data_IF_619900170442
#
_entry.id   IF_619900170442
#
_cell.length_a   1.000
_cell.length_b   1.000
_cell.length_c   1.000
_cell.angle_alpha   90.00
_cell.angle_beta   90.00
_cell.angle_gamma   90.00
#
_symmetry.space_group_name_H-M   'P 1'
#
loop_
_entity.id
_entity.type
_entity.pdbx_description
1 polymer ?
#
# COMPACT_ATOMS: atom_id res chain seq x y z
N UNK A 1 1.79 -1.18 -16.78
CA UNK A 1 2.83 -2.53 -16.25
C UNK A 1 1.42 -2.72 -14.60
N UNK A 2 0.72 -3.96 -14.79
CA UNK A 2 0.09 -4.45 -13.69
C UNK A 2 1.33 -4.42 -12.23
N UNK A 3 0.54 -4.32 -11.55
CA UNK A 3 1.39 -4.31 -9.80
C UNK A 3 0.55 -5.12 -9.26
N UNK A 4 0.89 -6.03 -8.36
CA UNK A 4 0.34 -6.87 -7.44
C UNK A 4 0.26 -6.45 -6.05
N UNK A 5 1.91 -6.29 -5.94
CA UNK A 5 2.31 -6.08 -4.58
C UNK A 5 3.55 -4.84 -4.68
N UNK A 6 4.07 -4.39 -3.60
CA UNK A 6 4.41 -3.82 -3.40
C UNK A 6 5.40 -3.14 -2.05
N UNK A 7 6.53 -2.22 -1.51
CA UNK A 7 6.84 -1.61 -0.54
C UNK A 7 6.43 -0.43 -0.47
N UNK A 8 6.25 0.24 0.63
CA UNK A 8 6.19 1.09 1.37
C UNK A 8 7.07 1.31 2.26
N UNK A 9 7.81 2.24 2.37
CA UNK A 9 9.24 2.80 3.27
C UNK A 9 8.27 4.06 3.41
N UNK A 10 9.22 4.35 5.07
CA UNK A 10 9.32 5.94 5.93
C UNK A 10 7.81 5.18 5.96
N UNK A 11 7.01 4.94 6.61
CA UNK A 11 5.65 4.14 7.26
C UNK A 11 5.34 4.95 8.69
N UNK A 12 4.56 5.39 8.39
CA UNK A 12 4.15 6.37 9.59
C UNK A 12 2.43 5.63 9.43
N UNK A 13 2.14 5.40 11.19
CA UNK A 13 1.01 4.75 11.43
C UNK A 13 0.40 6.22 12.45
N UNK A 14 -0.98 6.14 12.41
CA UNK A 14 -2.02 6.87 12.78
C UNK A 14 -2.94 6.60 13.69
N UNK A 15 -3.00 5.33 13.25
CA UNK A 15 -4.27 4.30 14.27
C UNK A 15 -3.53 2.93 14.47
N UNK A 16 -4.09 1.81 15.35
CA UNK A 16 -3.81 0.34 15.31
C UNK A 16 -3.72 0.07 14.20
N UNK A 17 -3.02 -0.74 13.69
CA UNK A 17 -2.71 -1.87 12.56
C UNK A 17 -3.96 -2.81 12.35
N UNK A 18 -4.92 -2.40 11.77
CA UNK A 18 -5.77 -3.50 11.74
C UNK A 18 -5.18 -4.39 10.50
N UNK A 19 -5.88 -5.91 10.31
CA UNK A 19 -5.40 -7.37 9.47
C UNK A 19 -6.57 -7.41 8.73
N UNK A 20 -7.68 -6.34 8.87
CA UNK A 20 -8.84 -6.96 7.58
C UNK A 20 -9.46 -5.56 7.41
N UNK A 21 -9.77 -5.74 6.30
CA UNK A 21 -10.90 -4.87 5.36
C UNK A 21 -10.08 -3.94 5.16
N UNK A 22 -8.64 -4.11 4.52
CA UNK A 22 -7.70 -2.97 3.96
C UNK A 22 -7.90 -2.25 2.96
N UNK A 23 -7.94 -0.82 2.69
CA UNK A 23 -7.48 -0.62 1.57
C UNK A 23 -6.60 0.47 1.40
N UNK A 24 -5.88 0.71 0.34
CA UNK A 24 -5.17 1.81 0.22
C UNK A 24 -5.46 2.94 -1.18
N UNK A 25 -4.99 3.95 -0.89
CA UNK A 25 -5.10 5.01 -1.84
C UNK A 25 -3.98 5.62 -2.50
N UNK A 26 -3.81 5.86 -3.65
CA UNK A 26 -2.18 6.36 -4.12
C UNK A 26 -2.71 7.59 -4.56
N UNK A 27 -1.96 8.47 -4.44
CA UNK A 27 -1.87 9.78 -5.23
C UNK A 27 -2.58 9.74 -6.98
N UNK A 28 -2.25 9.11 -7.57
CA UNK A 28 -2.09 8.76 -9.01
C UNK A 28 -3.37 8.30 -9.07
N UNK A 29 -4.12 7.17 -7.87
CA UNK A 29 -4.85 6.33 -8.24
C UNK A 29 -5.82 6.79 -7.32
N UNK A 30 -6.96 7.68 -7.62
CA UNK A 30 -7.96 7.90 -6.35
C UNK A 30 -9.23 6.94 -6.04
N UNK A 31 -9.36 5.64 -6.43
CA UNK A 31 -9.92 4.39 -5.83
C UNK A 31 -9.13 3.53 -4.83
N UNK A 32 -10.04 3.30 -4.19
CA UNK A 32 -9.13 2.74 -3.01
C UNK A 32 -9.27 1.33 -3.58
N UNK A 33 -7.91 0.45 -3.16
CA UNK A 33 -7.77 -0.80 -3.53
C UNK A 33 -7.96 -1.53 -2.68
N UNK A 34 -8.59 -2.92 -2.53
CA UNK A 34 -8.30 -3.43 -1.63
C UNK A 34 -7.42 -4.10 -1.15
N UNK A 35 -6.58 -4.32 -0.17
CA UNK A 35 -5.23 -5.01 0.21
C UNK A 35 -5.24 -5.81 1.13
N UNK A 36 -4.01 -6.57 1.34
CA UNK A 36 -3.53 -6.88 2.79
C UNK A 36 -2.59 -6.32 3.06
N UNK A 37 -1.55 -6.19 4.40
CA UNK A 37 -0.15 -5.42 4.55
C UNK A 37 0.48 -6.21 5.63
N UNK A 38 1.96 -6.29 5.20
CA UNK A 38 2.58 -7.32 5.70
C UNK A 38 3.93 -6.38 6.24
N UNK A 39 4.26 -6.72 7.78
CA UNK A 39 5.44 -6.05 8.15
C UNK A 39 6.59 -6.42 7.40
N UNK A 40 7.63 -6.01 6.70
CA UNK A 40 8.83 -6.82 6.49
C UNK A 40 10.06 -6.40 7.66
N UNK A 41 9.97 -4.99 7.77
CA UNK A 41 10.76 -4.42 8.74
C UNK A 41 10.32 -3.01 8.98
N UNK A 42 10.96 -2.74 10.40
CA UNK A 42 10.70 -1.68 11.21
C UNK A 42 10.50 -0.20 9.25
N UNK A 43 9.45 0.44 9.50
CA UNK A 43 8.98 1.58 8.77
C UNK A 43 8.97 0.93 7.45
N UNK A 44 8.58 -0.23 7.14
CA UNK A 44 8.73 -0.72 5.51
C UNK A 44 7.47 -2.08 6.24
N UNK A 45 6.45 -1.66 5.08
CA UNK A 45 5.40 -2.52 4.72
C UNK A 45 5.25 -2.81 3.22
N UNK A 46 5.40 -4.02 3.30
CA UNK A 46 4.61 -4.94 2.13
C UNK A 46 2.91 -4.79 1.57
N UNK A 47 2.20 -4.42 0.80
CA UNK A 47 1.15 -4.14 0.22
C UNK A 47 0.92 -4.99 -0.56
N UNK A 48 0.03 -5.82 -0.29
CA UNK A 48 -0.14 -7.27 -1.56
C UNK A 48 -1.85 -7.00 -1.78
N UNK A 49 -2.01 -6.48 -3.12
CA UNK A 49 -3.16 -6.13 -3.68
C UNK A 49 -4.28 -7.30 -3.77
N UNK A 50 -5.58 -6.88 -3.45
CA UNK A 50 -6.24 -8.23 -3.95
C UNK A 50 -6.65 -8.55 -5.17
N UNK A 51 -6.07 -7.21 -6.09
CA UNK A 51 -6.53 -7.54 -7.46
C UNK A 51 -5.28 -6.86 -7.89
N UNK A 52 -4.44 -7.21 -9.09
CA UNK A 52 -3.42 -6.39 -9.95
C UNK A 52 -3.82 -4.96 -10.38
N UNK A 53 -3.57 -3.87 -10.25
CA UNK A 53 -3.99 -2.17 -10.56
C UNK A 53 -2.54 -2.00 -11.90
N UNK A 54 -3.25 -0.83 -12.41
CA UNK A 54 -2.40 0.19 -13.41
C UNK A 54 -1.82 1.11 -12.18
N UNK A 55 -0.86 2.35 -12.73
CA UNK A 55 -0.77 3.45 -11.97
C UNK A 55 0.27 3.24 -11.12
N UNK A 56 0.17 1.95 -10.01
CA UNK A 56 1.27 2.64 -9.14
C UNK A 56 2.93 2.92 -9.21
N UNK A 57 3.09 4.00 -8.76
CA UNK A 57 4.94 3.69 -9.19
C UNK A 57 5.23 4.35 -8.03
N UNK A 58 6.72 4.09 -8.12
CA UNK A 58 7.67 4.49 -7.07
C UNK A 58 7.86 5.63 -6.88
N UNK A 59 7.86 6.34 -5.45
CA UNK A 59 7.52 7.98 -5.53
C UNK A 59 6.51 8.48 -4.75
N UNK A 60 5.19 7.49 -5.54
CA UNK A 60 4.33 7.71 -4.63
C UNK A 60 3.80 7.98 -3.34
N UNK A 61 2.93 8.95 -2.57
CA UNK A 61 2.58 8.30 -1.23
C UNK A 61 1.39 7.44 -1.45
N UNK A 62 0.91 6.73 -0.65
CA UNK A 62 -0.05 5.65 -0.24
C UNK A 62 -0.61 5.58 1.12
N UNK A 63 -2.07 6.03 1.27
CA UNK A 63 -2.51 6.20 2.61
C UNK A 63 -3.32 4.94 2.64
N UNK A 64 -3.22 3.85 3.63
CA UNK A 64 -4.01 2.83 4.40
C UNK A 64 -4.93 3.38 5.03
N UNK A 65 -6.65 2.55 4.79
CA UNK A 65 -7.54 2.70 5.25
C UNK A 65 -7.97 1.57 6.18
N UNK A 66 -9.00 1.58 6.84
CA UNK A 66 -9.55 0.41 7.53
C UNK A 66 -11.12 1.27 7.38
N UNK A 67 -11.77 1.08 6.22
CA UNK A 67 -13.31 2.09 5.87
C UNK A 67 -12.86 3.55 5.74
N UNK A 68 -13.29 3.73 6.70
CA UNK A 68 -12.79 5.15 6.38
C UNK A 68 -11.81 6.38 7.90
N UNK A 69 -11.19 4.94 8.56
CA UNK A 69 -10.38 5.21 9.31
C UNK A 69 -8.65 5.17 8.95
N UNK A 70 -8.21 6.66 8.51
CA UNK A 70 -6.73 6.24 8.48
C UNK A 70 -5.72 5.71 9.38
N UNK A 71 -5.36 4.48 8.98
CA UNK A 71 -4.44 3.34 9.53
C UNK A 71 -2.60 3.95 9.12
N UNK A 72 -2.23 4.76 8.44
CA UNK A 72 -1.11 4.41 7.96
C UNK A 72 -0.70 5.24 7.10
N UNK A 73 0.48 5.46 6.51
CA UNK A 73 1.19 5.55 5.10
C UNK A 73 2.41 5.70 5.18
N UNK A 74 2.76 5.79 3.48
CA UNK A 74 4.45 5.69 3.54
C UNK A 74 4.12 6.18 1.95
N UNK A 75 5.85 5.90 1.59
CA UNK A 75 5.91 6.48 0.44
C UNK A 75 6.42 4.97 -0.49
N UNK A 76 6.20 4.99 -1.68
CA UNK A 76 6.06 3.81 -2.95
C UNK A 76 7.38 3.30 -3.15
N UNK A 77 7.98 2.34 -2.59
CA UNK A 77 9.74 2.05 -3.40
C UNK A 77 10.09 1.93 -4.16
N UNK A 78 11.04 2.01 -4.77
CA UNK A 78 11.53 1.45 -5.99
C UNK A 78 12.21 0.37 -5.61
N UNK A 79 12.10 -0.54 -4.51
CA UNK A 79 13.32 -1.47 -4.73
C UNK A 79 12.49 -2.93 -5.28
N UNK A 80 11.16 -2.67 -4.90
CA UNK A 80 10.35 -4.06 -4.92
C UNK A 80 9.12 -3.69 -5.55
N UNK A 81 9.01 -4.12 -6.64
CA UNK A 81 7.69 -4.45 -7.47
C UNK A 81 7.32 -5.16 -8.00
N UNK A 82 6.71 -5.80 -7.87
CA UNK A 82 5.96 -7.50 -8.19
C UNK A 82 5.31 -7.14 -9.25
N UNK A 83 5.58 -7.63 -10.39
CA UNK A 83 4.98 -7.57 -11.57
C UNK A 83 3.95 -8.83 -12.02
N UNK A 84 2.78 -8.99 -11.94
CA UNK A 84 1.95 -9.73 -12.41
C UNK A 84 2.37 -10.41 -13.72
N UNK A 85 2.98 -11.76 -14.35
CA UNK A 85 2.97 -12.21 -15.07
C UNK A 85 1.74 -13.09 -15.90
#
# INVERSE_FOLDING_TARGET
>A
LLVSNFLLEDVSFVNEMATNDLTIQTRYNSEDLACKIKTVREGELEVILDEPTFGVAPGQFGVVYQGTKVVGGGRISSKVLEKTK
#
